data_IF_979040227073
#
_entry.id   IF_979040227073
#
_cell.length_a   1.000
_cell.length_b   1.000
_cell.length_c   1.000
_cell.angle_alpha   90.00
_cell.angle_beta   90.00
_cell.angle_gamma   90.00
#
_symmetry.space_group_name_H-M   'P 1'
#
loop_
_entity.id
_entity.type
_entity.pdbx_description
1 polymer ?
#
# COMPACT_ATOMS: atom_id res chain seq x y z
N UNK A 1 7.03 -4.89 -20.04
CA UNK A 1 8.04 -5.34 -19.22
C UNK A 1 6.90 -7.01 -18.83
N UNK A 2 7.69 -8.14 -18.25
CA UNK A 2 7.05 -8.80 -18.10
C UNK A 2 6.93 -9.18 -16.19
N UNK A 3 6.12 -9.38 -15.76
CA UNK A 3 5.45 -9.17 -13.97
C UNK A 3 5.11 -10.40 -14.13
N UNK A 4 6.22 -10.53 -12.48
CA UNK A 4 5.58 -11.62 -11.87
C UNK A 4 4.76 -11.42 -10.89
N UNK A 5 3.38 -12.50 -10.79
CA UNK A 5 2.40 -12.22 -9.71
C UNK A 5 2.15 -13.32 -8.99
N UNK A 6 2.55 -12.95 -7.63
CA UNK A 6 2.22 -13.88 -6.74
C UNK A 6 1.15 -13.47 -6.04
N UNK A 7 -0.01 -14.63 -5.74
CA UNK A 7 -1.32 -14.22 -5.42
C UNK A 7 -2.13 -13.96 -6.92
N UNK A 8 -2.13 -14.42 -7.81
CA UNK A 8 -2.42 -14.18 -9.07
C UNK A 8 -3.92 -14.50 -8.64
N UNK A 9 -4.41 -15.84 -8.07
CA UNK A 9 -6.08 -15.75 -7.74
C UNK A 9 -6.81 -15.23 -6.26
N UNK A 10 -5.99 -14.58 -6.31
CA UNK A 10 -6.39 -13.43 -4.33
C UNK A 10 -7.30 -12.35 -5.37
N UNK A 11 -7.85 -11.74 -4.42
CA UNK A 11 -9.07 -10.81 -4.17
C UNK A 11 -8.30 -9.49 -5.02
N UNK A 12 -6.85 -9.53 -4.73
CA UNK A 12 -6.46 -8.42 -5.48
C UNK A 12 -5.69 -8.36 -7.08
N UNK A 13 -4.90 -10.12 -6.83
CA UNK A 13 -4.14 -10.97 -8.05
C UNK A 13 -5.43 -10.97 -9.07
N UNK A 14 -6.98 -10.92 -9.13
CA UNK A 14 -7.79 -11.10 -10.20
C UNK A 14 -8.21 -9.68 -10.64
N UNK A 15 -8.13 -8.68 -9.74
CA UNK A 15 -8.21 -7.39 -10.40
C UNK A 15 -6.91 -6.47 -10.65
N UNK A 16 -5.17 -7.18 -10.26
CA UNK A 16 -4.17 -6.60 -11.03
C UNK A 16 -3.64 -6.88 -12.57
N UNK A 17 -3.75 -8.25 -12.22
CA UNK A 17 -3.86 -8.48 -13.66
C UNK A 17 -4.38 -8.55 -15.07
N UNK A 18 -6.10 -7.95 -14.71
CA UNK A 18 -5.93 -7.67 -15.94
C UNK A 18 -5.83 -5.77 -16.19
N UNK A 19 -5.21 -5.30 -15.29
CA UNK A 19 -5.19 -4.52 -15.15
C UNK A 19 -3.40 -3.69 -15.66
N UNK A 20 -2.61 -4.85 -15.05
CA UNK A 20 -1.27 -5.01 -15.77
C UNK A 20 -1.16 -5.22 -17.02
N UNK A 21 -2.03 -6.19 -17.62
CA UNK A 21 -2.39 -6.33 -19.24
C UNK A 21 -2.75 -5.02 -20.16
N UNK A 22 -3.62 -4.59 -19.41
CA UNK A 22 -4.27 -3.00 -19.87
C UNK A 22 -3.06 -2.35 -20.24
N UNK A 23 -2.45 -2.01 -19.21
CA UNK A 23 -1.40 -1.15 -18.77
C UNK A 23 -0.10 -1.95 -19.88
N UNK A 24 -0.21 -3.09 -21.06
CA UNK A 24 0.98 -3.47 -21.79
C UNK A 24 1.74 -4.38 -21.16
N UNK A 25 1.94 -4.90 -20.13
CA UNK A 25 2.79 -5.67 -19.46
C UNK A 25 2.35 -7.49 -19.31
N UNK A 26 2.92 -8.54 -19.93
CA UNK A 26 2.85 -9.61 -19.61
C UNK A 26 3.01 -10.23 -18.24
N UNK A 27 1.92 -10.94 -18.24
CA UNK A 27 1.60 -11.23 -16.69
C UNK A 27 2.80 -13.28 -16.50
N UNK A 28 3.26 -12.99 -15.46
CA UNK A 28 3.85 -14.25 -15.29
C UNK A 28 2.79 -15.07 -14.20
N UNK A 29 2.84 -16.01 -14.05
CA UNK A 29 2.23 -16.82 -12.83
C UNK A 29 3.28 -17.31 -12.37
N UNK A 30 3.61 -16.40 -11.03
CA UNK A 30 4.46 -17.33 -10.40
C UNK A 30 4.20 -18.56 -9.15
N UNK A 31 3.15 -19.41 -9.50
CA UNK A 31 3.23 -20.47 -9.20
C UNK A 31 3.91 -21.51 -10.29
N UNK A 32 3.40 -21.28 -11.35
CA UNK A 32 4.32 -22.36 -12.51
C UNK A 32 6.36 -22.19 -12.43
N UNK A 33 6.41 -21.08 -12.00
CA UNK A 33 8.10 -21.05 -12.39
C UNK A 33 7.90 -20.25 -13.41
N UNK A 34 9.57 -19.90 -13.77
CA UNK A 34 9.89 -19.13 -15.05
C UNK A 34 9.85 -17.18 -14.58
N UNK A 35 10.17 -17.34 -13.26
CA UNK A 35 10.19 -15.85 -12.50
C UNK A 35 11.35 -15.11 -13.47
N UNK A 36 12.55 -16.15 -13.37
CA UNK A 36 13.45 -15.64 -13.78
C UNK A 36 13.95 -15.05 -15.13
N UNK A 37 12.74 -14.95 -15.56
CA UNK A 37 12.96 -14.13 -17.03
C UNK A 37 12.25 -12.47 -17.03
N UNK A 38 11.07 -12.39 -15.92
CA UNK A 38 10.50 -11.88 -15.60
C UNK A 38 11.52 -10.40 -15.37
N UNK A 39 11.10 -9.16 -15.92
CA UNK A 39 11.46 -8.00 -15.12
C UNK A 39 11.25 -7.79 -13.77
N UNK A 40 10.07 -7.79 -13.12
CA UNK A 40 9.81 -7.23 -11.68
C UNK A 40 9.27 -8.23 -11.15
N UNK A 41 8.82 -8.31 -9.97
CA UNK A 41 7.48 -9.20 -8.91
C UNK A 41 6.87 -8.58 -8.13
N UNK A 42 5.16 -8.29 -8.09
CA UNK A 42 4.23 -7.96 -7.12
C UNK A 42 3.82 -9.46 -6.45
N UNK A 43 3.76 -9.12 -5.39
CA UNK A 43 3.15 -9.75 -4.16
C UNK A 43 1.96 -9.29 -3.36
N UNK A 44 1.00 -10.18 -3.96
CA UNK A 44 -0.37 -10.10 -2.98
C UNK A 44 -1.29 -11.35 -2.41
N UNK A 45 -0.08 -12.04 -1.71
CA UNK A 45 -0.06 -12.64 -1.21
C UNK A 45 -1.03 -12.96 0.45
N UNK A 46 -0.71 -13.92 1.68
CA UNK A 46 -0.79 -13.60 2.28
C UNK A 46 0.67 -13.72 3.30
N UNK A 47 0.81 -13.12 4.60
CA UNK A 47 1.77 -12.75 5.49
C UNK A 47 3.19 -13.68 5.65
N UNK A 48 2.24 -15.29 6.18
CA UNK A 48 3.21 -16.40 6.02
C UNK A 48 3.79 -16.96 4.68
N UNK A 49 3.46 -16.03 3.20
CA UNK A 49 4.59 -16.52 2.15
C UNK A 49 5.37 -15.64 1.19
N UNK A 50 5.38 -14.49 2.16
CA UNK A 50 5.63 -13.29 1.79
C UNK A 50 7.23 -13.62 1.67
N UNK A 51 7.83 -14.39 3.05
CA UNK A 51 9.45 -14.44 2.81
C UNK A 51 9.85 -15.73 1.77
N UNK A 52 9.27 -16.32 1.68
CA UNK A 52 9.73 -17.72 0.79
C UNK A 52 9.14 -16.71 -0.87
N UNK A 53 8.12 -16.07 -0.89
CA UNK A 53 8.47 -15.13 -2.34
C UNK A 53 9.42 -14.63 -2.50
N UNK A 54 9.99 -13.84 -1.03
CA UNK A 54 10.83 -12.89 -1.43
C UNK A 54 12.30 -13.59 -2.07
N UNK A 55 12.41 -14.45 -0.78
CA UNK A 55 13.64 -15.45 -1.03
C UNK A 55 13.81 -16.11 -2.49
N UNK A 56 12.79 -16.32 -3.30
CA UNK A 56 12.79 -16.69 -4.68
C UNK A 56 12.66 -15.13 -5.70
N UNK A 57 12.50 -14.00 -5.12
CA UNK A 57 12.80 -13.05 -5.88
C UNK A 57 14.29 -12.64 -5.87
N UNK A 58 15.08 -12.77 -4.94
CA UNK A 58 16.20 -12.78 -4.73
C UNK A 58 17.18 -13.56 -4.95
N UNK A 59 16.98 -15.13 -5.09
CA UNK A 59 17.73 -15.71 -6.24
C UNK A 59 17.71 -15.79 -7.62
N UNK A 60 16.34 -15.10 -8.07
CA UNK A 60 16.75 -14.21 -9.82
C UNK A 60 17.05 -13.20 -10.02
N UNK A 61 17.21 -12.44 -8.61
CA UNK A 61 17.78 -11.07 -8.80
C UNK A 61 16.70 -10.04 -9.40
N UNK A 62 15.37 -10.03 -8.81
CA UNK A 62 14.07 -9.84 -9.32
C UNK A 62 13.37 -8.98 -8.33
N UNK A 63 13.44 -7.26 -8.81
CA UNK A 63 13.40 -6.78 -7.57
C UNK A 63 11.86 -6.82 -7.49
N UNK A 64 11.52 -6.38 -6.30
CA UNK A 64 10.12 -6.82 -5.46
C UNK A 64 9.10 -5.93 -4.97
N UNK A 65 7.87 -5.65 -5.76
CA UNK A 65 6.86 -4.99 -4.96
C UNK A 65 5.96 -5.47 -3.87
N UNK A 66 5.77 -5.27 -2.53
CA UNK A 66 4.88 -5.84 -1.60
C UNK A 66 3.59 -5.17 -1.57
N UNK A 67 2.30 -5.92 -1.70
CA UNK A 67 1.17 -5.31 -0.96
C UNK A 67 0.41 -5.76 -0.06
N UNK A 68 0.91 -7.52 0.62
CA UNK A 68 0.46 -8.01 1.43
C UNK A 68 1.44 -7.35 2.61
N UNK A 69 0.45 -6.76 4.18
CA UNK A 69 0.82 -6.39 4.77
C UNK A 69 0.85 -7.58 5.75
N UNK A 70 1.73 -7.40 7.31
CA UNK A 70 2.04 -7.88 8.53
C UNK A 70 2.99 -9.03 8.47
N UNK A 71 3.93 -9.20 7.18
CA UNK A 71 5.24 -9.69 7.48
C UNK A 71 6.20 -8.69 8.38
N UNK A 72 7.55 -9.78 8.35
CA UNK A 72 8.77 -9.22 8.84
C UNK A 72 9.07 -8.32 8.03
N UNK A 73 9.25 -6.72 7.90
CA UNK A 73 9.87 -6.08 7.69
C UNK A 73 11.40 -5.75 7.65
N UNK A 74 11.76 -6.16 8.66
CA UNK A 74 12.94 -6.31 8.81
C UNK A 74 14.39 -7.30 8.17
N UNK A 75 13.45 -8.60 8.27
CA UNK A 75 14.10 -9.63 7.32
C UNK A 75 13.79 -9.25 5.72
N UNK A 76 12.54 -8.97 5.67
CA UNK A 76 12.81 -8.25 3.66
C UNK A 76 13.75 -7.30 3.56
N UNK A 77 14.46 -6.46 4.45
CA UNK A 77 15.08 -5.24 4.32
C UNK A 77 16.36 -6.37 3.90
N UNK A 78 16.45 -7.23 5.55
CA UNK A 78 18.04 -7.62 5.52
C UNK A 78 18.32 -8.54 4.16
N UNK A 79 17.81 -9.79 3.82
CA UNK A 79 17.72 -10.58 2.78
C UNK A 79 17.62 -9.25 1.67
N UNK A 80 17.25 -8.26 0.97
CA UNK A 80 16.85 -7.33 0.18
C UNK A 80 18.37 -6.67 0.11
N UNK A 81 18.60 -6.39 1.03
CA UNK A 81 20.20 -5.52 1.13
C UNK A 81 21.49 -6.89 0.64
N UNK A 82 21.53 -7.38 1.52
CA UNK A 82 22.28 -9.03 1.57
C UNK A 82 22.40 -9.24 0.08
N UNK A 83 21.04 -9.22 -1.08
CA UNK A 83 21.08 -9.97 -2.52
C UNK A 83 21.15 -8.58 -3.35
N UNK A 84 21.65 -7.60 -2.89
CA UNK A 84 21.35 -5.93 -3.80
C UNK A 84 20.08 -5.93 -4.82
N UNK A 85 18.74 -6.14 -4.12
CA UNK A 85 17.57 -6.02 -4.82
C UNK A 85 16.85 -5.07 -4.44
N UNK A 86 16.28 -4.25 -5.38
CA UNK A 86 15.34 -3.36 -4.29
C UNK A 86 13.66 -3.92 -4.44
N UNK A 87 13.77 -3.69 -3.36
CA UNK A 87 12.49 -4.21 -2.72
C UNK A 87 11.36 -2.42 -1.77
N UNK A 88 10.19 -2.79 -2.52
CA UNK A 88 9.38 -1.61 -2.03
C UNK A 88 8.22 -2.18 -1.21
N UNK A 89 7.79 -1.84 -0.76
CA UNK A 89 6.33 -2.05 0.55
C UNK A 89 5.36 -0.84 0.64
N UNK A 90 4.10 -0.95 0.15
CA UNK A 90 3.29 -0.03 0.50
C UNK A 90 1.67 -0.92 1.57
N UNK A 91 1.61 -0.84 2.75
CA UNK A 91 0.10 -0.95 3.78
C UNK A 91 -0.81 -0.23 2.96
N UNK A 92 -0.50 0.59 1.65
CA UNK A 92 -1.83 1.29 1.36
C UNK A 92 -1.29 1.50 -0.15
N UNK A 93 -2.19 0.68 -1.50
CA UNK A 93 -1.73 1.89 -2.86
C UNK A 93 -2.60 2.57 -2.95
N UNK A 94 -3.57 2.86 -2.58
CA UNK A 94 -4.35 4.56 -3.22
C UNK A 94 -3.90 5.63 -2.76
N UNK A 95 -3.66 5.84 -3.97
CA UNK A 95 -2.64 7.31 -4.14
C UNK A 95 -3.71 8.70 -2.83
N UNK A 96 -4.98 8.27 -3.40
CA UNK A 96 -6.05 9.27 -3.05
C UNK A 96 -5.67 9.93 -1.20
N UNK A 97 -5.69 8.42 -0.59
CA UNK A 97 -5.27 7.90 0.60
C UNK A 97 -4.30 8.41 1.34
N UNK A 98 -2.46 8.45 0.58
CA UNK A 98 -1.54 8.75 0.85
C UNK A 98 -1.56 10.38 0.78
N UNK A 99 -2.25 10.86 -0.49
CA UNK A 99 -2.43 12.19 -1.00
C UNK A 99 -3.33 12.89 0.82
N UNK A 100 -4.21 12.53 1.32
CA UNK A 100 -5.03 13.03 2.13
C UNK A 100 -4.07 12.70 3.84
N UNK A 101 -3.39 11.93 3.96
CA UNK A 101 -2.23 11.53 4.82
C UNK A 101 -1.36 12.87 4.88
N UNK A 102 -0.76 13.18 3.60
CA UNK A 102 0.66 14.26 3.65
C UNK A 102 -0.51 16.11 4.21
N UNK A 103 -1.44 15.70 3.29
CA UNK A 103 -2.63 16.97 3.50
C UNK A 103 -3.13 17.14 5.02
N UNK A 104 -3.20 16.23 5.87
CA UNK A 104 -3.56 16.05 6.98
C UNK A 104 -2.34 16.53 8.08
N UNK A 105 -1.26 16.03 7.37
CA UNK A 105 -0.07 16.32 8.27
C UNK A 105 0.59 17.26 8.19
N UNK A 106 0.60 18.07 7.53
CA UNK A 106 0.39 19.82 6.90
C UNK A 106 -0.37 20.47 7.58
N UNK A 107 -1.52 20.17 7.14
CA UNK A 107 -2.53 21.24 8.56
C UNK A 107 -3.05 20.84 9.70
N UNK A 108 -2.13 19.87 10.12
CA UNK A 108 -2.05 19.26 11.56
C UNK A 108 -1.11 20.40 12.15
N UNK A 109 0.06 20.98 11.52
CA UNK A 109 1.28 21.96 12.18
C UNK A 109 0.77 23.53 11.97
N UNK A 110 -0.80 23.65 11.37
CA UNK A 110 -1.55 25.07 11.47
C UNK A 110 -2.64 25.30 12.12
N UNK A 111 -2.83 24.67 12.41
CA UNK A 111 -4.63 24.52 13.05
C UNK A 111 -4.34 23.15 14.03
N UNK A 112 -5.48 24.12 15.51
CA UNK A 112 -5.11 23.39 16.48
C UNK A 112 -5.68 22.10 17.52
N UNK A 113 -6.30 21.91 16.46
CA UNK A 113 -7.30 20.90 16.89
C UNK A 113 -7.59 19.94 15.64
N UNK A 114 -7.75 18.36 16.15
CA UNK A 114 -8.28 17.45 14.68
C UNK A 114 -9.19 16.52 15.21
N UNK A 115 -10.03 15.65 14.67
CA UNK A 115 -10.54 15.12 14.81
C UNK A 115 -10.57 13.46 13.56
N UNK A 116 -10.30 12.09 13.95
CA UNK A 116 -10.48 11.71 12.76
C UNK A 116 -11.61 10.48 12.72
N UNK A 117 -12.30 10.79 11.59
CA UNK A 117 -13.37 9.39 11.41
C UNK A 117 -12.92 8.52 10.21
N UNK A 118 -13.17 7.48 10.59
CA UNK A 118 -13.02 6.19 9.61
C UNK A 118 -14.37 5.64 9.48
N UNK A 119 -14.63 4.91 8.44
CA UNK A 119 -16.06 4.46 7.79
C UNK A 119 -15.22 2.86 6.92
N UNK A 120 -15.85 1.77 7.51
CA UNK A 120 -15.37 0.79 6.83
C UNK A 120 -16.83 -0.34 7.04
N UNK A 121 -16.48 -1.14 5.97
CA UNK A 121 -17.12 -2.31 6.15
C UNK A 121 -17.37 -3.26 7.44
N UNK A 122 -18.83 -3.69 7.64
CA UNK A 122 -19.17 -4.08 9.08
C UNK A 122 -18.54 -5.57 9.73
N UNK A 123 -17.70 -6.32 8.49
CA UNK A 123 -17.19 -7.24 8.73
C UNK A 123 -15.48 -7.25 8.74
N UNK A 124 -14.93 -5.92 9.31
CA UNK A 124 -13.49 -5.06 9.41
C UNK A 124 -13.26 -5.20 10.82
N UNK A 125 -12.36 -6.11 11.09
CA UNK A 125 -12.14 -6.55 12.72
C UNK A 125 -11.33 -5.70 13.43
N UNK A 126 -10.59 -4.81 12.57
CA UNK A 126 -9.65 -3.92 13.72
C UNK A 126 -10.50 -2.57 13.50
N UNK A 127 -10.39 -2.03 14.41
CA UNK A 127 -11.15 -0.60 15.01
C UNK A 127 -9.69 -0.05 16.44
N UNK A 128 -9.15 1.55 15.68
CA UNK A 128 -9.47 2.09 14.37
C UNK A 128 -8.81 1.27 13.53
N UNK A 129 -8.92 1.87 12.29
CA UNK A 129 -8.25 1.45 11.05
C UNK A 129 -6.45 1.72 10.94
N UNK A 130 -6.11 0.55 10.28
CA UNK A 130 -4.73 1.05 9.84
C UNK A 130 -4.17 2.64 9.59
N UNK A 131 -5.22 2.97 8.53
CA UNK A 131 -4.69 4.09 7.40
C UNK A 131 -5.03 5.32 8.56
N UNK A 132 -6.35 5.08 9.64
CA UNK A 132 -6.43 6.34 10.69
C UNK A 132 -5.26 6.33 11.49
N UNK A 133 -4.68 5.14 12.17
CA UNK A 133 -3.67 5.06 13.06
C UNK A 133 -2.44 5.93 12.38
N UNK A 134 -2.27 5.16 11.11
CA UNK A 134 -1.20 5.82 10.34
C UNK A 134 -1.24 7.39 9.95
N UNK A 135 -2.28 7.95 9.94
CA UNK A 135 -3.00 9.29 9.56
C UNK A 135 -2.51 10.24 10.96
N UNK A 136 -2.89 9.83 12.03
CA UNK A 136 -2.36 10.52 13.19
C UNK A 136 -1.08 10.64 13.84
N UNK A 137 -0.07 9.44 13.33
CA UNK A 137 0.98 9.30 13.74
C UNK A 137 2.02 10.40 13.13
N UNK A 138 1.56 10.66 11.42
CA UNK A 138 2.17 11.37 10.81
C UNK A 138 1.93 12.89 11.15
N UNK A 139 0.62 12.77 11.49
CA UNK A 139 -0.06 14.53 12.36
C UNK A 139 0.85 14.88 13.23
N UNK A 140 1.73 13.48 13.96
CA UNK A 140 2.08 14.15 15.77
C UNK A 140 1.41 14.43 16.49
N UNK A 141 0.05 14.40 16.18
CA UNK A 141 -1.19 14.60 17.51
C UNK A 141 -1.64 13.53 17.73
N UNK A 142 -2.69 13.60 18.85
CA UNK A 142 -3.67 12.35 19.53
C UNK A 142 -4.63 12.64 19.10
N UNK A 143 -5.30 12.47 17.76
CA UNK A 143 -6.88 13.22 17.32
C UNK A 143 -7.67 12.12 18.06
N UNK A 144 -8.69 12.07 18.30
CA UNK A 144 -9.56 11.62 18.51
C UNK A 144 -10.17 10.50 17.80
N UNK A 145 -10.20 9.76 17.18
CA UNK A 145 -10.51 8.32 16.02
C UNK A 145 -11.75 8.27 16.36
N UNK A 146 -12.79 8.03 15.72
CA UNK A 146 -14.24 7.36 15.41
C UNK A 146 -14.37 6.74 14.25
N UNK A 147 -14.64 5.59 14.57
CA UNK A 147 -14.52 4.07 13.72
C UNK A 147 -15.93 3.55 13.35
N UNK A 148 -16.68 3.94 12.37
CA UNK A 148 -17.82 3.75 11.63
C UNK A 148 -17.83 1.93 11.04
N UNK A 149 -18.86 1.42 11.10
CA UNK A 149 -18.74 -0.18 10.57
C UNK A 149 -20.15 0.01 10.04
N UNK A 150 -20.18 -0.38 8.85
CA UNK A 150 -21.56 -0.15 8.13
C UNK A 150 -21.78 -1.06 7.08
N UNK A 151 -22.84 -1.65 6.72
CA UNK A 151 -23.13 -1.83 5.43
C UNK A 151 -22.89 -1.50 4.02
N UNK A 152 -22.41 -1.43 3.40
CA UNK A 152 -22.26 -0.76 1.68
C UNK A 152 -21.02 0.23 1.96
N UNK A 153 -20.22 0.02 2.82
CA UNK A 153 -18.64 0.81 3.01
C UNK A 153 -17.96 -0.13 2.28
N UNK A 154 -16.53 0.80 1.58
CA UNK A 154 -15.51 0.02 1.47
C UNK A 154 -14.68 0.48 2.24
N UNK A 155 -14.29 1.83 2.53
CA UNK A 155 -12.91 2.32 3.09
C UNK A 155 -13.22 3.47 2.59
N UNK A 156 -12.93 4.63 3.94
CA UNK A 156 -13.41 6.55 3.80
C UNK A 156 -12.58 6.37 5.08
N UNK A 157 -12.34 7.70 4.84
CA UNK A 157 -11.68 8.59 6.00
C UNK A 157 -11.70 10.03 5.88
N UNK A 158 -12.07 10.55 6.74
CA UNK A 158 -12.31 12.21 7.23
C UNK A 158 -11.26 12.63 7.95
N UNK A 159 -10.44 13.63 8.07
CA UNK A 159 -9.78 14.15 9.25
C UNK A 159 -10.05 15.41 8.51
N UNK A 160 -10.83 15.86 9.46
CA UNK A 160 -11.60 17.14 10.28
C UNK A 160 -10.62 18.21 11.33
N UNK A 161 -10.54 19.33 10.94
CA UNK A 161 -9.43 20.62 11.66
C UNK A 161 -10.74 21.35 12.01
N UNK A 162 -10.39 22.05 13.14
CA UNK A 162 -11.26 23.05 13.86
C UNK A 162 -9.91 24.06 14.37
N UNK A 163 -10.88 25.89 13.95
CA UNK A 163 -9.93 26.67 14.19
C UNK A 163 -11.03 27.95 14.24
N UNK A 164 -10.54 28.94 14.78
CA UNK A 164 -11.92 30.14 15.36
C UNK A 164 -12.13 30.53 14.15
N UNK A 165 -13.02 29.89 14.22
CA UNK A 165 -14.28 30.88 12.90
C UNK A 165 -14.17 29.77 11.42
N UNK A 166 -13.52 28.87 11.96
CA UNK A 166 -13.18 27.84 10.24
C UNK A 166 -12.98 26.29 10.49
N UNK A 167 -13.46 25.89 9.66
CA UNK A 167 -12.94 24.22 9.71
C UNK A 167 -12.58 23.85 8.00
N UNK A 168 -11.42 22.50 8.67
CA UNK A 168 -11.06 21.73 7.17
C UNK A 168 -11.27 20.57 7.17
N UNK A 169 -12.13 20.14 6.30
CA UNK A 169 -12.23 18.78 5.79
C UNK A 169 -11.42 18.37 4.94
N UNK A 170 -10.73 17.72 5.20
CA UNK A 170 -9.82 16.41 4.23
C UNK A 170 -10.61 14.82 3.87
N UNK A 171 -11.00 14.67 2.74
CA UNK A 171 -11.73 13.47 2.32
C UNK A 171 -10.91 12.58 1.84
N UNK A 172 -10.90 11.37 1.99
CA UNK A 172 -10.53 10.18 1.28
C UNK A 172 -11.56 9.01 0.82
N UNK A 173 -12.13 8.63 -0.11
CA UNK A 173 -13.04 7.89 -0.74
C UNK A 173 -12.51 6.36 -1.50
N UNK A 174 -12.73 5.67 -0.99
CA UNK A 174 -12.65 4.53 -1.88
C UNK A 174 -13.68 3.62 -2.38
N UNK A 175 -14.01 4.10 -3.54
CA UNK A 175 -15.27 3.06 -4.32
C UNK A 175 -14.94 1.88 -4.50
N UNK A 176 -13.79 1.66 -4.99
CA UNK A 176 -13.34 -0.28 -5.40
C UNK A 176 -11.71 -0.20 -5.07
N UNK A 177 -11.55 -1.38 -5.13
CA UNK A 177 -10.62 -2.04 -5.00
C UNK A 177 -9.00 -1.52 -6.19
N UNK A 178 -10.06 -1.16 -7.33
CA UNK A 178 -9.84 -0.23 -8.74
C UNK A 178 -8.41 0.75 -8.03
N UNK A 179 -9.45 1.30 -7.15
CA UNK A 179 -7.84 2.46 -6.31
C UNK A 179 -6.58 2.27 -5.68
N UNK A 180 -6.68 0.70 -5.92
CA UNK A 180 -4.91 0.32 -5.57
C UNK A 180 -4.21 0.15 -6.61
N UNK A 181 -4.66 -0.41 -7.93
CA UNK A 181 -3.84 -0.35 -9.66
C UNK A 181 -2.98 0.87 -10.01
N UNK A 182 -3.46 2.06 -9.66
CA UNK A 182 -2.48 3.06 -10.04
C UNK A 182 -1.29 3.30 -8.93
N UNK A 183 -1.56 2.61 -7.84
CA UNK A 183 -0.20 3.19 -7.11
C UNK A 183 0.49 1.40 -6.97
N UNK A 184 -0.12 0.94 -7.53
CA UNK A 184 0.51 -0.70 -7.94
C UNK A 184 1.39 -0.36 -8.93
N UNK A 185 0.89 0.15 -9.82
CA UNK A 185 1.72 0.92 -11.55
C UNK A 185 3.11 1.71 -11.35
N UNK A 186 2.49 2.64 -10.30
CA UNK A 186 3.54 3.68 -10.21
C UNK A 186 4.80 2.58 -9.29
N UNK A 187 4.83 1.88 -8.43
CA UNK A 187 5.71 1.05 -8.07
C UNK A 187 6.60 0.29 -8.53
N UNK A 188 5.82 -0.84 -10.48
CA UNK A 188 6.05 -1.50 -10.86
C UNK A 188 7.23 -0.68 -11.44
N UNK A 189 6.73 0.48 -12.29
CA UNK A 189 7.34 1.50 -12.99
C UNK A 189 8.94 2.11 -12.13
N UNK A 190 8.91 2.59 -10.70
CA UNK A 190 9.94 3.16 -9.92
C UNK A 190 10.83 2.25 -9.04
N UNK A 191 10.80 1.04 -8.85
CA UNK A 191 11.63 -0.20 -7.92
C UNK A 191 12.83 -0.39 -8.25
N UNK A 192 13.15 -0.22 -10.10
CA UNK A 192 14.45 -0.59 -10.32
C UNK A 192 14.85 0.64 -9.74
N UNK A 193 15.26 1.75 -9.69
CA UNK A 193 15.39 2.95 -9.56
C UNK A 193 15.73 3.28 -7.80
N UNK A 194 15.52 2.79 -7.13
CA UNK A 194 14.97 2.37 -5.62
C UNK A 194 16.61 2.21 -5.53
N UNK A 195 17.00 2.12 -4.16
CA UNK A 195 18.87 1.76 -3.23
C UNK A 195 18.17 0.41 -3.32
N UNK A 196 18.81 -0.54 -2.97
CA UNK A 196 18.72 -2.14 -2.67
C UNK A 196 18.29 -2.23 -1.35
N UNK A 197 17.45 -2.75 -0.62
CA UNK A 197 16.71 -2.96 0.28
C UNK A 197 15.44 -2.66 0.22
N UNK A 198 14.21 -2.58 1.53
CA UNK A 198 13.33 -2.42 1.77
C UNK A 198 13.19 -0.28 1.60
N UNK A 199 12.34 -0.24 0.64
CA UNK A 199 11.60 1.23 0.73
C UNK A 199 10.18 1.00 1.25
N UNK A 200 9.73 1.56 2.03
CA UNK A 200 8.25 1.64 2.82
C UNK A 200 7.86 2.95 2.41
N UNK A 201 6.65 2.54 2.28
CA UNK A 201 5.24 3.80 1.83
C UNK A 201 5.25 4.46 0.77
N UNK A 202 4.02 4.47 0.12
CA UNK A 202 3.97 5.24 -1.44
C UNK A 202 4.22 5.89 -1.59
N UNK A 203 4.31 7.11 -0.44
CA UNK A 203 4.66 8.72 -0.06
C UNK A 203 6.11 8.33 -0.95
N UNK A 204 7.14 7.58 -0.84
CA UNK A 204 8.39 7.32 -1.37
C UNK A 204 8.39 7.78 -2.94
N UNK A 205 7.62 7.22 -3.58
CA UNK A 205 7.55 7.67 -4.86
C UNK A 205 6.71 8.92 -5.37
N UNK A 206 6.12 9.39 -4.47
CA UNK A 206 4.98 10.10 -4.97
C UNK A 206 5.90 11.80 -5.04
#
# INVERSE_FOLDING_TARGET
>A
MEVAVFGIGGKVGVLLVPALERAGHEVVDARGGGIDRCDVAVDFTRPDAVADNAERCFQSGLPLVIGTSGFDLEAIDAGAKKNRIPCFHAPNFAQGAVLMMRFAEEAARILPSAEIVELHHETKLDAPSGTAKATAARMGTNPPIHSVRLPGLVAHQEVIFGGPGETLTIRHDTTSRDAFVPGVLLALEKVRDLPPGLTIGLDALL
#
